data_IF_376539514951
#
_entry.id   IF_376539514951
#
_cell.length_a   1.000
_cell.length_b   1.000
_cell.length_c   1.000
_cell.angle_alpha   90.00
_cell.angle_beta   90.00
_cell.angle_gamma   90.00
#
_symmetry.space_group_name_H-M   'P 1'
#
loop_
_entity.id
_entity.type
_entity.pdbx_description
1 polymer ?
#
# COMPACT_ATOMS: atom_id res chain seq x y z
N UNK A 1 -16.40 -38.86 -33.93
CA UNK A 1 -17.05 -37.99 -34.49
C UNK A 1 -17.54 -37.05 -33.01
N UNK A 2 -18.25 -38.09 -32.18
CA UNK A 2 -18.63 -37.49 -31.24
C UNK A 2 -17.75 -36.93 -29.76
N UNK A 3 -16.80 -37.77 -30.41
CA UNK A 3 -15.56 -37.93 -28.66
C UNK A 3 -14.67 -36.75 -29.36
N UNK A 4 -14.50 -36.40 -30.61
CA UNK A 4 -13.93 -35.32 -30.91
C UNK A 4 -14.64 -34.00 -31.06
N UNK A 5 -16.14 -33.59 -31.51
CA UNK A 5 -16.54 -32.63 -30.85
C UNK A 5 -16.22 -32.35 -29.41
N UNK A 6 -16.47 -32.92 -28.60
CA UNK A 6 -16.61 -33.22 -27.35
C UNK A 6 -14.65 -33.19 -26.63
N UNK A 7 -14.13 -33.17 -27.33
CA UNK A 7 -12.63 -32.64 -27.21
C UNK A 7 -12.01 -30.99 -27.65
N UNK A 8 -12.87 -30.85 -28.65
CA UNK A 8 -13.12 -29.46 -29.13
C UNK A 8 -13.62 -28.38 -27.93
N UNK A 9 -14.45 -29.11 -27.15
CA UNK A 9 -15.69 -28.37 -26.84
C UNK A 9 -14.88 -28.22 -25.37
N UNK A 10 -14.43 -29.43 -24.68
CA UNK A 10 -13.42 -29.09 -23.87
C UNK A 10 -11.94 -28.04 -23.74
N UNK A 11 -11.43 -28.48 -25.10
CA UNK A 11 -10.32 -27.28 -25.35
C UNK A 11 -10.96 -25.92 -25.06
N UNK A 12 -12.28 -25.47 -25.98
CA UNK A 12 -12.71 -24.18 -25.82
C UNK A 12 -12.73 -23.95 -24.37
N UNK A 13 -13.49 -24.59 -23.73
CA UNK A 13 -14.03 -24.49 -22.06
C UNK A 13 -12.26 -24.30 -21.60
N UNK A 14 -11.11 -25.12 -21.59
CA UNK A 14 -10.10 -24.79 -21.37
C UNK A 14 -9.75 -23.38 -21.35
N UNK A 15 -9.44 -22.90 -22.75
CA UNK A 15 -9.08 -21.60 -23.15
C UNK A 15 -9.89 -20.81 -22.41
N UNK A 16 -10.81 -20.33 -22.15
CA UNK A 16 -11.95 -19.71 -21.82
C UNK A 16 -11.40 -19.38 -20.27
N UNK A 17 -11.47 -20.78 -19.26
CA UNK A 17 -11.42 -21.06 -18.23
C UNK A 17 -10.00 -19.84 -17.85
N UNK A 18 -9.01 -20.91 -18.82
CA UNK A 18 -7.27 -20.21 -19.19
C UNK A 18 -7.08 -19.01 -18.75
N UNK A 19 -8.08 -18.09 -19.78
CA UNK A 19 -8.28 -16.61 -20.20
C UNK A 19 -8.74 -15.72 -18.98
N UNK A 20 -9.99 -16.44 -18.48
CA UNK A 20 -10.54 -15.47 -17.40
C UNK A 20 -9.99 -15.79 -15.80
N UNK A 21 -9.11 -17.07 -15.92
CA UNK A 21 -8.30 -16.97 -14.70
C UNK A 21 -6.52 -15.61 -14.82
N UNK A 22 -5.99 -15.51 -16.11
CA UNK A 22 -5.30 -14.58 -16.42
C UNK A 22 -5.13 -13.16 -16.36
N UNK A 23 -6.72 -13.16 -16.71
CA UNK A 23 -7.33 -11.83 -16.49
C UNK A 23 -7.40 -11.54 -14.69
N UNK A 24 -8.05 -12.41 -14.46
CA UNK A 24 -8.11 -12.10 -12.69
C UNK A 24 -6.15 -12.03 -12.00
N UNK A 25 -5.43 -12.91 -12.41
CA UNK A 25 -4.02 -12.36 -12.26
C UNK A 25 -3.52 -11.36 -12.52
N UNK A 26 -3.60 -10.57 -13.96
CA UNK A 26 -3.07 -9.43 -14.18
C UNK A 26 -3.51 -8.39 -13.52
N UNK A 27 -5.24 -8.31 -12.86
CA UNK A 27 -5.47 -7.62 -12.34
C UNK A 27 -4.98 -6.98 -10.74
N UNK A 28 -4.98 -8.77 -10.06
CA UNK A 28 -4.19 -8.87 -8.53
C UNK A 28 -3.01 -8.37 -9.00
N UNK A 29 -1.99 -8.50 -9.81
CA UNK A 29 -0.47 -8.22 -9.98
C UNK A 29 -0.78 -6.61 -10.16
N UNK A 30 -1.57 -5.98 -11.10
CA UNK A 30 -1.89 -4.28 -11.07
C UNK A 30 -1.95 -3.86 -9.87
N UNK A 31 -2.81 -4.52 -9.03
CA UNK A 31 -2.95 -4.25 -7.33
C UNK A 31 -2.30 -4.10 -6.69
N UNK A 32 -1.37 -4.79 -6.90
CA UNK A 32 -0.33 -5.21 -5.77
C UNK A 32 1.02 -4.99 -6.12
N UNK A 33 1.34 -4.69 -7.42
CA UNK A 33 2.60 -3.76 -7.78
C UNK A 33 3.60 -3.31 -6.68
N UNK A 34 2.57 -2.18 -6.47
CA UNK A 34 3.02 -1.01 -5.47
C UNK A 34 3.14 -1.17 -4.10
N UNK A 35 2.71 -2.57 -3.91
CA UNK A 35 3.09 -2.92 -2.60
C UNK A 35 4.08 -2.68 -1.51
N UNK A 36 5.10 -3.64 -2.31
CA UNK A 36 6.04 -3.88 -1.92
C UNK A 36 6.96 -2.25 -1.64
N UNK A 37 6.92 -1.69 -2.91
CA UNK A 37 7.38 -0.41 -2.99
C UNK A 37 7.00 0.86 -1.56
N UNK A 38 5.70 0.50 -1.24
CA UNK A 38 4.61 1.57 -0.22
C UNK A 38 5.26 0.88 1.12
N UNK A 39 5.49 -0.25 1.08
CA UNK A 39 5.92 -0.90 2.07
C UNK A 39 7.40 -0.64 2.57
N UNK A 40 8.08 -0.18 1.58
CA UNK A 40 9.70 0.23 1.55
C UNK A 40 9.68 2.18 1.75
N UNK A 41 8.48 2.64 2.01
CA UNK A 41 8.36 4.27 2.22
C UNK A 41 8.10 4.60 3.49
N UNK A 42 7.60 3.66 4.04
CA UNK A 42 6.97 3.29 5.64
C UNK A 42 8.18 3.82 6.44
N UNK A 43 9.31 2.89 6.53
CA UNK A 43 10.41 3.58 7.00
C UNK A 43 10.92 5.22 7.22
N UNK A 44 10.84 5.59 5.83
CA UNK A 44 10.95 7.10 5.66
C UNK A 44 9.58 8.41 6.42
N UNK A 45 8.67 8.12 6.21
CA UNK A 45 7.70 8.52 7.07
C UNK A 45 8.02 8.41 8.34
N UNK A 46 8.25 7.06 9.15
CA UNK A 46 8.68 7.14 10.45
C UNK A 46 9.12 7.85 11.24
N UNK A 47 10.72 7.84 9.95
CA UNK A 47 12.09 8.42 10.58
C UNK A 47 11.77 9.90 10.72
N UNK A 48 10.84 10.44 9.81
CA UNK A 48 10.23 11.73 9.52
C UNK A 48 9.57 12.29 10.77
N UNK A 49 9.18 11.72 11.34
CA UNK A 49 7.38 11.86 12.70
C UNK A 49 8.86 11.56 13.81
N UNK A 50 9.86 10.57 13.43
CA UNK A 50 10.75 10.73 14.54
C UNK A 50 11.69 11.71 14.88
N UNK A 51 11.70 12.24 13.62
CA UNK A 51 12.61 14.11 13.81
C UNK A 51 12.25 14.89 13.99
N UNK A 52 10.57 15.13 14.08
CA UNK A 52 9.96 15.97 13.79
C UNK A 52 9.39 15.94 15.70
N UNK A 53 9.06 14.45 16.46
CA UNK A 53 9.25 14.37 17.89
C UNK A 53 10.92 14.90 18.38
N UNK A 54 11.49 14.24 18.04
CA UNK A 54 12.70 14.38 18.86
C UNK A 54 13.47 16.18 18.66
N UNK A 55 12.67 16.56 17.80
CA UNK A 55 13.31 18.25 17.37
C UNK A 55 13.01 19.35 18.86
N UNK A 56 14.28 19.93 18.98
CA UNK A 56 13.64 20.77 20.03
C UNK A 56 13.13 22.65 18.99
N UNK A 57 11.57 22.28 19.67
CA UNK A 57 10.53 23.51 19.07
C UNK A 57 11.34 24.91 19.52
N UNK A 58 11.98 24.93 20.19
CA UNK A 58 12.39 26.05 21.06
C UNK A 58 13.09 26.63 20.65
N UNK A 59 14.25 25.95 20.40
CA UNK A 59 15.23 26.26 19.63
C UNK A 59 15.21 27.35 18.32
N UNK A 60 15.72 28.69 18.73
CA UNK A 60 15.24 29.13 17.63
C UNK A 60 16.39 29.01 15.96
N UNK A 61 17.53 28.26 16.03
CA UNK A 61 17.72 27.51 15.08
C UNK A 61 17.48 26.40 14.50
N UNK A 62 16.85 25.77 15.19
CA UNK A 62 16.21 24.69 14.60
C UNK A 62 14.69 24.37 14.30
N UNK A 63 13.94 25.35 14.58
CA UNK A 63 12.74 25.64 14.06
C UNK A 63 12.02 25.99 12.57
N UNK A 64 13.45 26.69 12.01
CA UNK A 64 12.74 27.39 10.30
C UNK A 64 13.01 25.39 9.99
N UNK A 65 13.83 24.35 10.43
CA UNK A 65 14.57 23.47 10.02
C UNK A 65 13.02 22.70 10.85
N UNK A 66 12.87 22.28 11.79
CA UNK A 66 11.49 21.31 12.13
C UNK A 66 10.62 21.52 10.94
N UNK A 67 9.98 23.10 10.76
CA UNK A 67 9.02 23.76 9.69
C UNK A 67 9.04 23.09 8.60
N UNK A 68 10.16 22.76 8.27
CA UNK A 68 10.66 22.43 6.66
C UNK A 68 10.49 20.73 6.64
N UNK A 69 10.65 20.41 7.73
CA UNK A 69 10.73 18.58 8.21
C UNK A 69 9.03 18.62 8.00
N UNK A 70 8.32 19.27 8.92
CA UNK A 70 7.05 18.89 8.83
C UNK A 70 6.03 19.03 7.86
N UNK A 71 6.36 20.24 6.80
CA UNK A 71 6.28 20.35 5.66
C UNK A 71 6.22 19.00 4.19
N UNK A 72 7.52 18.54 4.36
CA UNK A 72 7.44 17.53 3.94
C UNK A 72 6.90 16.43 4.16
N UNK A 73 7.21 15.69 5.60
CA UNK A 73 6.38 14.80 5.57
C UNK A 73 4.71 14.73 5.40
N UNK A 74 4.25 16.22 5.65
CA UNK A 74 2.60 16.28 5.28
C UNK A 74 2.90 15.90 3.42
N UNK A 75 3.86 16.75 3.01
CA UNK A 75 3.37 16.73 1.57
C UNK A 75 3.94 14.71 1.13
N UNK A 76 4.23 14.38 1.83
CA UNK A 76 4.79 13.01 1.26
C UNK A 76 3.85 12.11 1.47
N UNK A 77 2.81 12.28 2.93
CA UNK A 77 1.80 11.81 3.64
C UNK A 77 0.41 11.68 2.28
N UNK A 78 0.25 13.04 2.17
CA UNK A 78 -0.71 13.57 0.90
C UNK A 78 0.08 12.99 -0.39
N UNK A 79 1.62 12.21 -1.01
CA UNK A 79 1.45 11.89 -2.07
C UNK A 79 1.18 10.40 -2.06
N UNK A 80 2.01 9.74 -1.13
CA UNK A 80 1.39 8.23 -0.96
C UNK A 80 -0.22 7.69 -0.62
N UNK A 81 -0.77 9.09 -0.12
CA UNK A 81 -2.17 8.53 -0.22
C UNK A 81 -2.91 8.51 -1.04
N UNK A 82 -2.37 9.31 -2.63
CA UNK A 82 -2.83 9.23 -4.01
C UNK A 82 -2.86 8.26 -4.69
N UNK A 83 -1.85 7.61 -4.16
CA UNK A 83 -1.63 5.65 -4.30
C UNK A 83 -2.33 4.84 -3.64
N UNK A 84 -3.10 5.12 -2.72
CA UNK A 84 -3.74 3.91 -1.89
C UNK A 84 -3.62 3.39 -0.58
N UNK A 85 -2.32 4.41 -0.39
CA UNK A 85 -1.84 4.33 0.94
C UNK A 85 -2.33 4.79 2.26
N UNK A 86 -3.22 4.04 3.29
CA UNK A 86 -3.99 4.85 3.97
C UNK A 86 -3.57 4.30 5.49
N UNK A 87 -2.99 5.73 6.44
CA UNK A 87 -3.03 5.58 7.91
C UNK A 87 -4.01 5.02 8.40
N UNK A 88 -3.86 4.29 9.66
CA UNK A 88 -4.51 3.46 10.32
C UNK A 88 -4.37 3.74 11.75
N UNK A 89 -4.96 5.05 11.81
CA UNK A 89 -4.46 5.45 13.51
C UNK A 89 -5.91 4.69 14.42
N UNK A 90 -5.56 3.85 15.54
CA UNK A 90 -6.92 2.81 16.21
C UNK A 90 -7.26 3.68 17.64
N UNK A 91 -6.53 4.89 17.95
CA UNK A 91 -6.33 5.68 18.52
C UNK A 91 -8.26 6.23 19.26
N UNK A 92 -8.83 5.21 20.16
CA UNK A 92 -10.53 5.25 20.50
C UNK A 92 -11.07 3.84 19.74
N UNK A 93 -9.98 3.13 19.22
CA UNK A 93 -11.03 2.09 18.15
C UNK A 93 -10.86 0.70 19.20
N UNK A 94 -11.90 -0.28 18.58
CA UNK A 94 -11.87 -1.57 19.50
C UNK A 94 -10.60 -2.08 18.46
N UNK A 95 -9.78 -2.62 19.58
CA UNK A 95 -9.08 -3.55 19.12
C UNK A 95 -9.63 -4.60 17.69
N UNK A 96 -8.61 -4.35 16.45
CA UNK A 96 -8.61 -5.41 15.62
C UNK A 96 -7.64 -5.85 14.96
N UNK A 97 -7.32 -6.89 14.90
CA UNK A 97 -5.77 -8.39 15.07
C UNK A 97 -5.40 -8.22 13.11
N UNK A 98 -7.34 -7.79 12.61
CA UNK A 98 -6.26 -7.43 10.97
C UNK A 98 -5.79 -6.54 10.62
N UNK A 99 -6.32 -5.32 11.40
CA UNK A 99 -5.22 -4.18 11.07
C UNK A 99 -4.27 -3.47 12.25
N UNK A 100 -4.56 -3.90 13.69
CA UNK A 100 -3.93 -3.26 14.46
C UNK A 100 -2.52 -5.08 15.08
N UNK A 101 -1.73 -4.81 15.37
CA UNK A 101 -0.48 -4.56 16.00
C UNK A 101 -0.51 -4.00 17.55
N UNK A 102 -0.81 -5.40 18.43
CA UNK A 102 0.23 -5.06 19.90
C UNK A 102 1.01 -5.68 20.22
N UNK A 103 1.76 -4.53 21.11
CA UNK A 103 3.12 -4.67 21.04
C UNK A 103 2.72 -4.66 23.15
#
# INVERSE_FOLDING_TARGET
MKDQQDAVLRSKAEVENMRRRTEQEIDKARKYALNKFAEELLPVIDNLERAIQAADAEHEVVKPILEGVELTHKTFVDAVSKFGLKEINPEGEAFNPEFHQAM
#
